data_IF_593789763149
#
_entry.id   IF_593789763149
#
_cell.length_a   1.000
_cell.length_b   1.000
_cell.length_c   1.000
_cell.angle_alpha   90.00
_cell.angle_beta   90.00
_cell.angle_gamma   90.00
#
_symmetry.space_group_name_H-M   'P 1'
#
loop_
_entity.id
_entity.type
_entity.pdbx_description
1 polymer ?
#
# COMPACT_ATOMS: atom_id res chain seq x y z
N UNK A 1 1.53 46.48 38.96
CA UNK A 1 2.49 45.66 38.25
C UNK A 1 1.68 45.75 36.75
N UNK A 2 1.68 45.53 35.60
CA UNK A 2 0.60 45.67 34.03
C UNK A 2 1.79 44.72 33.31
N UNK A 3 0.96 43.42 33.22
CA UNK A 3 1.73 42.31 32.27
C UNK A 3 2.18 42.81 30.87
N UNK A 4 3.01 42.96 30.47
CA UNK A 4 3.32 42.87 29.08
C UNK A 4 2.92 41.92 27.89
N UNK A 5 2.22 41.87 26.86
CA UNK A 5 1.92 40.66 26.37
C UNK A 5 3.05 40.21 25.31
N UNK A 6 3.06 39.38 25.28
CA UNK A 6 4.30 38.62 24.59
C UNK A 6 4.02 38.33 23.23
N UNK A 7 3.68 39.28 22.36
CA UNK A 7 3.26 39.32 21.01
C UNK A 7 4.14 39.17 20.27
N UNK A 8 5.08 38.12 20.13
CA UNK A 8 6.58 38.04 19.43
C UNK A 8 6.13 36.66 18.42
N UNK A 9 4.63 36.57 18.03
CA UNK A 9 4.64 35.50 16.64
C UNK A 9 5.38 36.26 15.51
N UNK A 10 6.64 35.04 15.89
CA UNK A 10 7.39 35.42 14.71
C UNK A 10 6.67 35.01 13.40
N UNK A 11 6.14 35.94 12.25
CA UNK A 11 5.79 35.59 10.96
C UNK A 11 6.05 34.05 10.37
N UNK A 12 5.68 33.17 10.49
CA UNK A 12 6.13 31.76 9.54
C UNK A 12 6.31 32.27 8.45
N UNK A 13 7.79 32.89 7.68
CA UNK A 13 7.44 33.34 6.40
C UNK A 13 6.75 31.75 5.63
N UNK A 14 5.61 32.70 4.93
CA UNK A 14 5.20 31.74 4.50
C UNK A 14 5.91 31.34 2.75
N UNK A 15 5.78 29.88 2.43
CA UNK A 15 6.19 29.14 1.85
C UNK A 15 5.88 29.85 0.12
N UNK A 16 6.79 30.33 -0.53
CA UNK A 16 6.46 30.88 -1.66
C UNK A 16 5.40 30.20 -2.32
N UNK A 17 4.43 30.91 -3.23
CA UNK A 17 3.27 30.37 -3.38
C UNK A 17 3.58 29.43 -4.85
N UNK A 18 4.77 28.98 -5.52
CA UNK A 18 5.20 28.39 -6.38
C UNK A 18 4.75 27.10 -5.59
N UNK A 19 6.09 26.59 -4.88
CA UNK A 19 6.39 26.18 -3.98
C UNK A 19 5.27 24.91 -2.97
N UNK A 20 4.11 25.82 -2.88
CA UNK A 20 2.89 25.50 -2.13
C UNK A 20 2.04 24.95 -3.22
N UNK A 21 2.09 25.09 -4.29
CA UNK A 21 1.26 24.29 -5.69
C UNK A 21 1.79 23.42 -5.93
N UNK A 22 3.41 23.21 -6.51
CA UNK A 22 4.19 21.73 -6.59
C UNK A 22 3.71 20.75 -4.94
N UNK A 23 4.14 21.67 -4.37
CA UNK A 23 3.80 20.06 -3.02
C UNK A 23 2.26 19.72 -2.90
N UNK A 24 0.85 20.96 -3.22
CA UNK A 24 -0.32 20.35 -3.95
C UNK A 24 -0.56 19.43 -4.80
N UNK A 25 0.19 19.86 -6.22
CA UNK A 25 0.35 18.55 -6.96
C UNK A 25 0.95 17.26 -6.71
N UNK A 26 1.44 17.07 -5.91
CA UNK A 26 2.38 15.62 -5.79
C UNK A 26 1.56 15.04 -4.67
N UNK A 27 0.87 15.66 -3.74
CA UNK A 27 -0.18 14.64 -3.27
C UNK A 27 -1.01 14.17 -4.01
N UNK A 28 -1.82 15.54 -4.50
CA UNK A 28 -2.68 15.54 -5.83
C UNK A 28 -2.80 13.75 -6.59
N UNK A 29 -0.92 13.96 -6.85
CA UNK A 29 -0.83 12.79 -7.68
C UNK A 29 -0.36 10.97 -7.04
N UNK A 30 -0.20 11.78 -5.21
CA UNK A 30 -0.06 10.39 -4.79
C UNK A 30 -1.52 9.94 -4.57
N UNK A 31 -2.34 10.37 -4.33
CA UNK A 31 -3.91 10.66 -4.31
C UNK A 31 -4.53 9.53 -5.45
N UNK A 32 -4.05 9.97 -6.50
CA UNK A 32 -4.21 9.19 -8.05
C UNK A 32 -3.83 7.89 -8.14
N UNK A 33 -2.95 8.13 -7.32
CA UNK A 33 -1.38 6.85 -7.73
C UNK A 33 -1.39 5.63 -6.22
N UNK A 34 -2.52 6.14 -5.30
CA UNK A 34 -2.91 5.49 -4.26
C UNK A 34 -3.00 4.21 -4.25
N UNK A 35 -4.27 3.83 -4.91
CA UNK A 35 -4.53 2.17 -5.09
C UNK A 35 -3.38 1.52 -6.15
N UNK A 36 -2.50 1.94 -6.72
CA UNK A 36 -1.53 1.02 -7.40
C UNK A 36 -0.39 1.23 -6.22
N UNK A 37 -0.02 2.23 -5.68
CA UNK A 37 1.06 1.95 -5.02
C UNK A 37 0.83 1.07 -3.65
N UNK A 38 -0.52 1.01 -3.09
CA UNK A 38 -0.79 0.41 -2.23
C UNK A 38 -0.85 -1.31 -2.43
N UNK A 39 -1.38 -1.62 -3.88
CA UNK A 39 -1.18 -2.81 -3.91
C UNK A 39 0.28 -3.17 -3.98
N UNK A 40 1.43 -2.59 -4.74
CA UNK A 40 2.77 -2.93 -5.27
C UNK A 40 3.43 -3.38 -3.21
N UNK A 41 2.83 -2.13 -2.38
CA UNK A 41 3.28 -2.78 -1.06
C UNK A 41 2.96 -3.79 -0.58
N UNK A 42 1.54 -3.47 -0.19
CA UNK A 42 0.76 -5.21 -0.32
C UNK A 42 1.72 -6.26 -0.97
N UNK A 43 1.99 -6.33 -2.28
CA UNK A 43 2.81 -7.14 -3.04
C UNK A 43 3.61 -7.70 -2.44
N UNK A 44 4.44 -6.78 -2.00
CA UNK A 44 5.84 -6.45 -1.77
C UNK A 44 5.69 -7.37 0.34
N UNK A 45 5.20 -7.08 0.81
CA UNK A 45 4.74 -7.31 2.17
C UNK A 45 4.63 -9.12 1.78
N UNK A 46 3.43 -9.24 0.74
CA UNK A 46 3.37 -11.08 0.75
C UNK A 46 4.16 -11.85 0.01
N UNK A 47 5.04 -11.15 -0.44
CA UNK A 47 6.33 -11.80 -1.19
C UNK A 47 7.27 -11.84 0.36
N UNK A 48 7.53 -11.06 0.92
CA UNK A 48 8.27 -11.56 2.51
C UNK A 48 7.51 -12.28 3.17
N UNK A 49 6.09 -12.70 3.65
CA UNK A 49 5.57 -13.37 4.00
C UNK A 49 5.74 -15.00 3.23
N UNK A 50 5.56 -14.69 2.17
CA UNK A 50 5.67 -16.31 1.30
C UNK A 50 7.38 -16.88 1.97
N UNK A 51 8.00 -16.36 1.38
CA UNK A 51 10.02 -16.36 1.99
C UNK A 51 9.54 -17.02 3.48
N UNK A 52 8.42 -16.06 4.44
CA UNK A 52 9.25 -16.35 5.61
C UNK A 52 8.30 -17.60 6.07
N UNK A 53 7.26 -17.81 5.38
CA UNK A 53 6.10 -19.16 5.45
C UNK A 53 5.54 -20.08 4.26
N UNK A 54 6.63 -20.72 3.68
CA UNK A 54 6.32 -21.03 2.30
C UNK A 54 5.01 -21.79 2.61
N UNK A 55 3.72 -21.68 2.33
CA UNK A 55 2.45 -22.42 2.13
C UNK A 55 3.13 -23.86 1.72
N UNK A 56 2.29 -24.62 2.01
CA UNK A 56 2.59 -26.44 2.68
C UNK A 56 1.44 -26.54 1.27
N UNK A 57 1.35 -25.72 0.14
CA UNK A 57 0.44 -25.98 -0.60
C UNK A 57 1.16 -27.14 -1.89
N UNK A 58 0.59 -27.95 -2.60
CA UNK A 58 0.75 -28.92 -3.59
C UNK A 58 1.56 -29.84 -3.04
N UNK A 59 1.24 -30.94 -2.21
CA UNK A 59 2.13 -32.03 -2.41
C UNK A 59 0.73 -33.17 -3.01
N UNK A 60 -0.23 -32.86 -3.64
CA UNK A 60 -1.40 -33.00 -3.86
C UNK A 60 -1.73 -32.73 -5.49
N UNK A 61 -0.78 -32.90 -6.18
CA UNK A 61 -0.78 -33.35 -7.69
C UNK A 61 0.74 -33.46 -8.31
N UNK A 62 1.16 -34.82 -8.01
CA UNK A 62 1.83 -35.69 -8.75
C UNK A 62 2.28 -37.08 -8.28
N UNK A 63 1.63 -37.90 -7.65
CA UNK A 63 1.32 -39.11 -7.37
C UNK A 63 0.11 -39.76 -8.72
N UNK A 64 0.92 -39.35 -9.63
CA UNK A 64 0.54 -40.29 -10.75
C UNK A 64 0.98 -42.12 -10.71
N UNK A 65 0.50 -42.58 -9.89
CA UNK A 65 0.37 -44.53 -9.65
C UNK A 65 0.24 -44.44 -11.20
N UNK A 66 1.36 -44.40 -11.99
CA UNK A 66 1.24 -44.96 -12.97
C UNK A 66 1.44 -46.31 -13.08
N UNK A 67 0.01 -46.93 -13.01
CA UNK A 67 -0.17 -48.32 -12.88
C UNK A 67 0.04 -48.75 -14.52
N UNK A 68 1.72 -49.27 -14.31
CA UNK A 68 2.32 -49.74 -15.23
C UNK A 68 2.55 -51.10 -15.00
N UNK A 69 1.23 -51.72 -16.03
CA UNK A 69 1.28 -53.34 -16.51
C UNK A 69 2.75 -53.60 -15.71
N UNK A 70 3.30 -54.54 -15.04
CA UNK A 70 4.14 -55.31 -14.68
C UNK A 70 3.72 -56.61 -15.72
N UNK A 71 4.09 -56.38 -16.93
CA UNK A 71 5.06 -58.04 -17.72
C UNK A 71 5.79 -58.47 -17.51
N UNK A 72 5.91 -59.43 -16.34
CA UNK A 72 7.35 -60.16 -16.75
C UNK A 72 7.63 -60.81 -17.89
N UNK A 73 8.34 -60.32 -18.26
CA UNK A 73 10.02 -61.09 -18.81
C UNK A 73 11.07 -61.25 -18.96
N UNK A 74 11.78 -61.98 -18.43
CA UNK A 74 13.26 -62.69 -17.53
C UNK A 74 14.23 -61.67 -17.89
N UNK A 75 15.52 -61.50 -17.02
CA UNK A 75 16.52 -61.14 -17.40
C UNK A 75 16.74 -59.69 -17.07
N UNK A 76 17.88 -59.33 -15.65
CA UNK A 76 18.52 -58.40 -15.29
C UNK A 76 18.22 -57.31 -15.65
N UNK A 77 17.49 -56.30 -14.88
CA UNK A 77 17.54 -54.96 -14.58
C UNK A 77 17.54 -54.26 -13.25
N UNK A 78 19.10 -53.86 -12.80
CA UNK A 78 19.57 -53.37 -11.64
C UNK A 78 19.21 -51.79 -11.58
N UNK A 79 17.56 -51.89 -12.02
CA UNK A 79 17.34 -50.61 -11.69
C UNK A 79 17.45 -49.60 -10.74
N UNK A 80 18.69 -48.87 -10.55
CA UNK A 80 18.73 -47.60 -9.69
C UNK A 80 18.03 -46.57 -9.71
N UNK A 81 16.91 -46.41 -8.70
CA UNK A 81 15.60 -45.72 -8.99
C UNK A 81 16.70 -44.67 -8.20
N UNK A 82 17.76 -43.86 -9.13
CA UNK A 82 17.77 -42.77 -8.20
C UNK A 82 17.05 -41.47 -8.14
N UNK A 83 15.83 -41.52 -7.26
CA UNK A 83 15.08 -40.71 -6.37
C UNK A 83 16.14 -39.97 -5.71
N UNK A 84 16.31 -38.31 -6.64
CA UNK A 84 16.76 -37.16 -5.67
C UNK A 84 15.92 -36.99 -4.40
N UNK A 85 16.26 -37.44 -3.26
CA UNK A 85 15.76 -36.44 -2.34
C UNK A 85 15.06 -34.96 -2.67
N UNK A 86 13.50 -34.96 -2.81
CA UNK A 86 12.80 -33.66 -3.04
C UNK A 86 13.02 -33.14 -1.39
N UNK A 87 14.00 -32.34 -0.92
CA UNK A 87 13.66 -32.16 -0.08
C UNK A 87 12.23 -31.34 0.88
N UNK A 88 11.13 -32.23 1.00
CA UNK A 88 10.77 -31.98 1.86
C UNK A 88 10.75 -31.47 3.27
N UNK A 89 10.88 -30.23 4.07
CA UNK A 89 11.51 -30.35 4.85
C UNK A 89 11.24 -28.55 5.15
N UNK A 90 9.98 -28.58 5.66
CA UNK A 90 9.61 -28.85 7.09
C UNK A 90 10.20 -27.47 7.91
N UNK A 91 11.10 -26.76 7.79
CA UNK A 91 12.13 -25.32 8.71
C UNK A 91 12.66 -24.43 7.24
N UNK A 92 12.54 -23.48 7.80
CA UNK A 92 13.00 -22.06 7.12
C UNK A 92 14.40 -22.68 7.44
N UNK A 93 15.13 -22.96 6.52
CA UNK A 93 16.60 -23.36 6.38
C UNK A 93 17.39 -22.13 6.65
N UNK A 94 18.29 -22.03 7.64
CA UNK A 94 19.06 -20.31 7.74
C UNK A 94 19.64 -19.82 6.98
N UNK A 95 19.66 -20.48 5.96
CA UNK A 95 19.70 -19.50 4.41
C UNK A 95 18.20 -18.90 4.00
N UNK A 96 17.17 -19.33 4.22
CA UNK A 96 15.82 -18.91 3.74
C UNK A 96 15.69 -17.43 4.89
N UNK A 97 15.97 -17.85 6.29
CA UNK A 97 15.85 -16.70 6.88
C UNK A 97 16.67 -15.50 6.77
N UNK A 98 17.98 -15.70 6.21
CA UNK A 98 18.65 -14.87 5.57
C UNK A 98 18.29 -14.39 4.52
N UNK A 99 17.88 -14.67 3.45
CA UNK A 99 16.86 -14.26 2.22
C UNK A 99 16.14 -13.26 2.55
N UNK A 100 15.19 -13.66 3.72
CA UNK A 100 14.36 -12.59 4.24
C UNK A 100 14.51 -11.93 4.60
N UNK A 101 15.56 -11.71 5.68
CA UNK A 101 16.29 -10.75 6.40
C UNK A 101 16.96 -9.98 5.54
N UNK A 102 17.66 -9.96 4.63
CA UNK A 102 18.56 -9.21 3.37
C UNK A 102 17.26 -8.65 2.67
N UNK A 103 16.33 -9.51 2.10
CA UNK A 103 15.50 -8.58 0.98
C UNK A 103 14.46 -7.52 1.98
N UNK A 104 14.11 -7.70 3.45
CA UNK A 104 13.71 -6.75 4.37
C UNK A 104 13.99 -5.90 4.49
N UNK A 105 15.93 -5.71 4.77
CA UNK A 105 16.89 -5.08 4.65
C UNK A 105 16.90 -4.18 3.50
N UNK A 106 16.96 -4.76 2.41
CA UNK A 106 16.81 -3.88 1.38
C UNK A 106 15.85 -2.99 1.03
N UNK A 107 14.76 -3.35 1.07
CA UNK A 107 13.46 -3.15 1.15
C UNK A 107 13.20 -1.38 2.16
N UNK A 108 13.85 -1.97 3.43
CA UNK A 108 13.58 -1.12 4.50
C UNK A 108 14.93 0.04 4.54
N UNK A 109 15.89 -0.35 3.60
CA UNK A 109 16.56 0.81 3.69
C UNK A 109 16.73 1.64 2.19
N UNK A 110 15.72 1.21 1.11
CA UNK A 110 15.37 1.84 0.28
C UNK A 110 14.34 3.07 0.88
N UNK A 111 15.37 4.42 0.58
CA UNK A 111 14.11 5.60 0.77
C UNK A 111 12.47 5.70 0.13
N UNK A 112 12.59 5.46 -0.76
CA UNK A 112 11.43 5.41 -1.52
C UNK A 112 10.18 4.67 -1.44
N UNK A 113 10.78 3.87 -0.87
CA UNK A 113 9.75 2.48 -0.39
C UNK A 113 9.41 3.00 0.79
N UNK A 114 9.97 3.43 1.85
CA UNK A 114 9.87 3.91 3.17
C UNK A 114 8.77 5.74 3.17
N UNK A 115 9.43 6.50 2.23
CA UNK A 115 8.37 7.19 1.93
C UNK A 115 6.61 7.27 1.13
N UNK A 116 6.68 6.44 0.44
CA UNK A 116 6.03 5.80 -0.54
C UNK A 116 4.83 5.10 0.67
N UNK A 117 5.39 4.10 1.97
CA UNK A 117 4.73 3.59 3.43
C UNK A 117 4.29 4.86 4.07
N UNK A 118 5.05 5.49 4.18
CA UNK A 118 4.53 7.03 4.94
C UNK A 118 3.32 7.75 4.20
N UNK A 119 3.56 8.13 3.29
CA UNK A 119 2.42 8.72 2.09
C UNK A 119 0.85 8.06 2.22
N UNK A 120 0.83 6.86 1.78
CA UNK A 120 0.42 5.64 2.17
C UNK A 120 -0.81 5.77 3.49
N UNK A 121 -0.11 6.07 4.21
CA UNK A 121 -0.29 5.66 5.90
C UNK A 121 -1.11 7.40 5.94
N UNK A 122 -0.76 8.12 5.76
CA UNK A 122 -0.95 9.62 6.41
C UNK A 122 -2.25 9.61 5.09
N UNK A 123 -2.51 9.22 4.28
CA UNK A 123 -3.81 9.49 3.27
C UNK A 123 -4.53 7.92 4.08
N UNK A 124 -4.69 7.02 4.39
CA UNK A 124 -5.42 6.37 5.25
C UNK A 124 -6.15 6.58 6.47
N UNK A 125 -4.80 7.12 7.23
CA UNK A 125 -5.18 7.72 8.63
C UNK A 125 -6.73 9.09 8.30
N UNK A 126 -6.07 10.15 7.24
CA UNK A 126 -7.06 11.42 6.71
C UNK A 126 -8.64 10.40 6.66
N UNK A 127 -8.45 9.03 5.55
CA UNK A 127 -10.14 8.66 5.53
C UNK A 127 -10.03 8.07 6.14
N UNK A 128 -9.48 7.47 7.24
CA UNK A 128 -10.39 6.80 8.60
C UNK A 128 -10.99 7.84 9.14
N UNK A 129 -10.48 8.94 9.36
CA UNK A 129 -10.84 10.18 10.03
C UNK A 129 -12.39 10.61 9.47
N UNK A 130 -12.12 10.95 8.14
CA UNK A 130 -13.72 11.04 7.32
C UNK A 130 -14.92 9.79 7.34
N UNK A 131 -13.92 8.96 7.65
CA UNK A 131 -15.36 7.77 7.49
C UNK A 131 -15.43 7.30 9.18
N UNK A 132 -15.00 8.00 9.94
CA UNK A 132 -15.52 7.71 11.56
C UNK A 132 -16.20 9.13 11.83
N UNK A 133 -16.29 10.22 10.99
CA UNK A 133 -16.77 10.89 11.67
C UNK A 133 -18.09 10.84 11.39
N UNK A 134 -18.87 11.81 13.01
CA UNK A 134 -20.40 11.67 13.09
C UNK A 134 -20.58 12.92 12.20
N UNK A 135 -20.19 13.54 11.57
CA UNK A 135 -20.59 14.90 10.62
C UNK A 135 -20.97 14.21 9.28
N UNK A 136 -22.18 14.31 8.71
CA UNK A 136 -22.55 13.80 7.22
C UNK A 136 -21.73 14.29 6.38
N UNK A 137 -21.21 15.57 6.54
CA UNK A 137 -20.56 16.25 5.62
C UNK A 137 -19.16 15.27 5.44
N UNK A 138 -18.24 14.75 6.17
CA UNK A 138 -17.04 14.41 5.90
C UNK A 138 -17.49 13.17 5.63
N UNK A 139 -18.71 12.20 5.55
CA UNK A 139 -18.67 10.81 5.24
C UNK A 139 -19.30 11.27 3.21
N UNK A 140 -19.74 12.36 3.40
CA UNK A 140 -20.01 12.45 1.97
C UNK A 140 -18.97 12.81 1.23
N UNK A 141 -17.84 13.60 1.79
CA UNK A 141 -16.15 13.78 1.19
C UNK A 141 -15.35 12.46 1.04
N UNK A 142 -15.58 11.69 1.92
CA UNK A 142 -14.81 10.37 2.12
C UNK A 142 -15.40 10.07 0.64
N UNK A 143 -16.72 9.65 0.38
CA UNK A 143 -17.19 9.21 -0.87
C UNK A 143 -16.98 9.58 -2.07
N UNK A 144 -16.81 11.26 -1.87
CA UNK A 144 -16.36 11.93 -3.05
C UNK A 144 -14.46 11.94 -3.33
N UNK A 145 -14.19 12.00 -2.45
CA UNK A 145 -12.19 11.12 -2.37
C UNK A 145 -12.02 9.97 -3.18
N UNK A 146 -13.16 8.67 -2.72
CA UNK A 146 -13.21 7.53 -3.41
C UNK A 146 -12.99 7.70 -4.70
N UNK A 147 -14.57 8.05 -5.07
CA UNK A 147 -14.62 8.21 -6.56
C UNK A 147 -13.69 8.75 -7.46
N UNK A 148 -13.31 10.18 -6.83
CA UNK A 148 -12.53 10.60 -7.54
C UNK A 148 -11.52 10.49 -7.95
N UNK A 149 -10.35 10.00 -6.88
CA UNK A 149 -9.12 9.75 -6.78
C UNK A 149 -8.57 8.07 -6.95
N UNK A 150 -9.72 7.42 -6.16
CA UNK A 150 -9.31 5.57 -6.14
C UNK A 150 -9.74 5.11 -7.38
N UNK A 151 -10.77 5.50 -7.48
CA UNK A 151 -11.96 4.65 -8.69
C UNK A 151 -11.99 4.93 -9.61
N UNK A 152 -11.29 6.61 -10.25
CA UNK A 152 -11.01 7.39 -11.26
C UNK A 152 -12.12 7.17 -11.94
N UNK A 153 -13.56 6.82 -11.85
CA UNK A 153 -14.85 6.25 -12.73
C UNK A 153 -15.52 7.70 -13.46
N UNK A 154 -15.21 8.37 -12.51
CA UNK A 154 -16.28 10.02 -13.09
C UNK A 154 -15.58 11.12 -12.59
N UNK A 155 -16.18 11.97 -13.19
CA UNK A 155 -15.85 13.60 -13.39
C UNK A 155 -16.25 13.94 -11.77
N UNK A 156 -15.63 15.06 -11.57
CA UNK A 156 -15.65 15.60 -10.05
C UNK A 156 -17.36 16.30 -10.09
N UNK A 157 -17.84 16.62 -11.70
CA UNK A 157 -19.07 17.26 -11.96
C UNK A 157 -20.29 16.48 -11.89
N UNK A 158 -19.70 15.06 -12.45
CA UNK A 158 -20.80 13.59 -12.09
C UNK A 158 -21.00 13.29 -10.72
N UNK A 159 -19.99 13.16 -9.88
CA UNK A 159 -19.79 13.17 -8.35
C UNK A 159 -20.41 13.94 -7.40
N UNK A 160 -20.17 15.27 -7.77
CA UNK A 160 -20.87 16.50 -7.01
C UNK A 160 -22.35 16.45 -7.36
N UNK A 161 -22.84 15.80 -8.59
CA UNK A 161 -24.63 15.92 -8.91
C UNK A 161 -24.87 14.49 -8.12
N UNK A 162 -23.82 13.23 -7.96
CA UNK A 162 -24.22 12.38 -7.03
C UNK A 162 -24.41 12.61 -5.90
N UNK A 163 -23.51 13.39 -5.12
CA UNK A 163 -23.90 13.56 -3.62
C UNK A 163 -24.90 14.69 -3.00
N UNK A 164 -25.38 15.45 -4.75
CA UNK A 164 -26.07 16.41 -3.99
C UNK A 164 -25.39 18.04 -3.98
N UNK A 165 -24.00 18.10 -3.89
CA UNK A 165 -24.18 19.03 -3.65
C UNK A 165 -23.15 20.02 -4.91
N UNK A 166 -23.08 21.54 -4.81
CA UNK A 166 -22.44 22.61 -5.61
C UNK A 166 -20.95 22.00 -6.03
N UNK A 167 -20.51 22.34 -7.13
CA UNK A 167 -19.01 21.79 -7.95
C UNK A 167 -18.43 22.48 -6.75
N UNK A 168 -18.37 23.62 -6.14
CA UNK A 168 -17.41 24.72 -5.31
C UNK A 168 -17.23 24.20 -4.12
N UNK A 169 -18.21 23.75 -3.35
CA UNK A 169 -18.41 22.82 -2.27
C UNK A 169 -17.19 21.50 -2.63
N UNK A 170 -16.91 20.24 -3.72
CA UNK A 170 -16.13 19.43 -4.10
C UNK A 170 -14.82 19.85 -4.21
N UNK A 171 -14.58 20.64 -5.06
CA UNK A 171 -13.29 21.64 -4.88
C UNK A 171 -12.94 22.08 -3.60
N UNK A 172 -13.80 22.64 -2.49
CA UNK A 172 -13.28 22.91 -1.09
C UNK A 172 -12.73 21.89 -0.35
N UNK A 173 -13.72 20.70 -1.00
CA UNK A 173 -13.32 19.41 -0.23
C UNK A 173 -12.38 18.64 -0.68
N UNK A 174 -11.87 18.67 -1.77
CA UNK A 174 -10.31 18.02 -2.47
C UNK A 174 -9.54 18.74 -1.72
N UNK A 175 -9.57 20.21 -1.88
CA UNK A 175 -8.95 20.89 -1.78
C UNK A 175 -8.12 21.01 0.03
N UNK A 176 -9.27 20.67 1.11
CA UNK A 176 -9.04 20.40 2.37
C UNK A 176 -8.31 18.99 2.63
N UNK A 177 -8.64 18.12 1.62
CA UNK A 177 -8.32 16.63 2.22
C UNK A 177 -6.62 16.61 1.14
N UNK A 178 -6.61 17.18 0.90
CA UNK A 178 -5.03 17.55 0.55
C UNK A 178 -4.02 18.35 1.40
N UNK A 179 -4.97 19.33 1.85
CA UNK A 179 -4.25 19.90 2.95
C UNK A 179 -4.19 19.23 4.54
N UNK A 180 -4.89 18.27 4.57
CA UNK A 180 -4.96 17.52 5.86
C UNK A 180 -4.01 16.37 5.55
N UNK A 181 -3.53 16.09 4.32
CA UNK A 181 -2.83 15.06 3.98
C UNK A 181 -1.26 15.48 4.28
N UNK A 182 -1.27 16.88 3.70
CA UNK A 182 0.19 18.05 3.53
C UNK A 182 0.21 17.54 5.31
N UNK A 183 -0.50 18.04 5.85
CA UNK A 183 -0.28 18.91 7.26
C UNK A 183 0.43 17.14 8.02
N UNK A 184 0.11 16.25 7.93
CA UNK A 184 0.22 14.60 8.55
C UNK A 184 1.41 14.64 7.69
N UNK A 185 2.26 14.90 6.31
CA UNK A 185 3.02 14.43 5.78
C UNK A 185 4.64 15.83 6.28
N UNK A 186 4.12 17.07 6.92
CA UNK A 186 4.92 17.93 7.64
C UNK A 186 5.01 18.89 6.28
N UNK A 187 4.22 19.05 5.11
CA UNK A 187 4.47 19.56 3.95
C UNK A 187 3.56 20.60 4.53
N UNK A 188 3.78 22.30 4.19
CA UNK A 188 3.45 23.63 4.57
C UNK A 188 2.51 23.89 3.20
N UNK A 189 1.45 23.69 3.03
CA UNK A 189 0.83 24.18 1.77
C UNK A 189 -0.23 25.04 1.95
#
# INVERSE_FOLDING_TARGET
MKQKPLSGSKMINPWPKEKRRAAQKVIEWDLFTYESVKKDIERAIREIEEIAAPTATDIRENIYLESKEMRFIGGFNTGVVIGKPIHSSGDPTADKAEQVRRYRQTLLSNTEHRESVRRINAIEEVMEILDKSTVPDNNSRARLIREYYFKQSKTLEAIAIDLHICERTARNWKYKTIFEVAKRLGFVI
#
